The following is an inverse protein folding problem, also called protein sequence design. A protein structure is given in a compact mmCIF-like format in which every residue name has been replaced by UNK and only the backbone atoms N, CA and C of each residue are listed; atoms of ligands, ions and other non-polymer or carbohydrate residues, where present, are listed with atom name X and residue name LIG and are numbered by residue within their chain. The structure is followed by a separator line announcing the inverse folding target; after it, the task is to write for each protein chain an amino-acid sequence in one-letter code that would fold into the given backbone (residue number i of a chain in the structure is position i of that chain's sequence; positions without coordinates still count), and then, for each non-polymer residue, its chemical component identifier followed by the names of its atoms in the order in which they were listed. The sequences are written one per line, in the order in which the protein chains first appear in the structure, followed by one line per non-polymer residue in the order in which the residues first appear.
data_IF_977257238059
#
_entry.id   IF_977257238059
#
_cell.length_a   1.000
_cell.length_b   1.000
_cell.length_c   1.000
_cell.angle_alpha   90.00
_cell.angle_beta   90.00
_cell.angle_gamma   90.00
#
_symmetry.space_group_name_H-M   'P 1'
#
loop_
_entity.id
_entity.type
_entity.pdbx_description
1 polymer ?
#
# COMPACT_ATOMS: atom_id res chain seq x y z
N UNK A 1 23.61 -8.70 7.65
CA UNK A 1 23.50 -9.32 6.55
C UNK A 1 21.90 -9.04 6.39
N UNK A 2 21.75 -8.41 5.36
CA UNK A 2 20.04 -8.23 5.04
C UNK A 2 19.68 -9.78 4.11
N UNK A 3 18.86 -10.68 4.73
CA UNK A 3 18.74 -12.07 3.76
C UNK A 3 17.63 -11.06 2.88
N UNK A 4 17.81 -11.59 1.49
CA UNK A 4 17.36 -11.00 0.19
C UNK A 4 16.66 -12.38 -0.21
N UNK A 5 15.18 -12.30 -0.25
CA UNK A 5 14.26 -13.52 -0.82
C UNK A 5 13.75 -12.61 -1.78
N UNK A 6 13.33 -13.58 -2.74
CA UNK A 6 11.85 -13.09 -4.17
C UNK A 6 11.16 -14.12 -4.22
N UNK A 7 9.86 -13.85 -4.00
CA UNK A 7 8.57 -14.92 -4.14
C UNK A 7 7.21 -14.42 -4.58
N UNK A 8 6.80 -15.05 -5.28
CA UNK A 8 5.60 -14.24 -5.88
C UNK A 8 4.75 -13.97 -4.41
N UNK A 9 3.86 -12.84 -4.91
CA UNK A 9 3.00 -12.41 -3.90
C UNK A 9 1.52 -11.99 -4.66
N UNK A 10 0.06 -11.81 -3.71
CA UNK A 10 -1.06 -11.21 -3.97
C UNK A 10 -1.34 -10.37 -3.03
N UNK A 11 -1.46 -9.29 -3.25
CA UNK A 11 -1.56 -8.19 -2.61
C UNK A 11 -3.64 -8.33 -2.80
N UNK A 12 -4.42 -8.35 -1.99
CA UNK A 12 -5.94 -8.12 -2.22
C UNK A 12 -6.10 -6.79 -1.04
N UNK A 13 -7.01 -5.76 -1.94
CA UNK A 13 -7.58 -4.70 -0.80
C UNK A 13 -9.54 -4.67 -1.06
N UNK A 14 -9.80 -5.06 -0.08
CA UNK A 14 -11.55 -5.30 -0.07
C UNK A 14 -11.75 -4.09 1.01
N UNK A 15 -12.91 -3.72 0.45
CA UNK A 15 -14.29 -2.83 1.21
C UNK A 15 -14.86 -4.13 1.45
N UNK A 16 -15.41 -3.88 3.18
CA UNK A 16 -15.99 -4.96 3.48
C UNK A 16 -17.64 -4.40 3.76
N UNK A 17 -18.00 -3.30 3.49
CA UNK A 17 -18.92 -2.64 3.19
C UNK A 17 -19.45 -1.64 1.99
N UNK A 18 -18.86 -1.32 0.75
CA UNK A 18 -18.94 -1.03 -0.50
C UNK A 18 -18.24 -1.64 -1.54
N UNK A 19 -18.54 -1.72 -2.66
CA UNK A 19 -17.99 -2.37 -3.86
C UNK A 19 -17.17 -2.02 -4.35
N UNK A 20 -16.09 -1.97 -3.35
CA UNK A 20 -14.41 -2.00 -3.59
C UNK A 20 -13.48 -3.34 -3.47
N UNK A 21 -12.98 -3.44 -4.51
CA UNK A 21 -12.16 -4.45 -4.63
C UNK A 21 -10.69 -4.41 -5.55
N UNK A 22 -9.73 -4.40 -5.48
CA UNK A 22 -8.28 -4.33 -6.17
C UNK A 22 -7.60 -5.91 -5.31
N UNK A 23 -6.96 -6.67 -6.83
CA UNK A 23 -6.25 -7.75 -6.31
C UNK A 23 -4.64 -7.32 -7.45
N UNK A 24 -3.92 -7.79 -6.86
CA UNK A 24 -2.46 -7.96 -7.69
C UNK A 24 -1.37 -8.75 -7.03
N UNK A 25 -1.33 -9.32 -8.33
CA UNK A 25 -0.35 -10.66 -8.00
C UNK A 25 0.79 -10.32 -8.90
N UNK A 26 2.18 -10.41 -8.44
CA UNK A 26 3.28 -9.87 -8.67
C UNK A 26 5.04 -10.84 -8.09
N UNK A 27 5.33 -10.34 -8.45
CA UNK A 27 6.78 -10.68 -7.53
C UNK A 27 7.25 -9.76 -6.59
N UNK A 28 7.47 -9.89 -5.08
CA UNK A 28 8.10 -9.53 -4.26
C UNK A 28 9.28 -9.42 -3.89
N UNK A 29 10.04 -8.57 -3.41
CA UNK A 29 11.60 -8.82 -2.56
C UNK A 29 11.63 -8.40 -1.15
N UNK A 30 11.36 -9.39 -0.54
CA UNK A 30 11.73 -9.65 1.19
C UNK A 30 13.23 -9.26 1.53
N UNK A 31 12.93 -8.43 2.08
CA UNK A 31 14.60 -8.09 2.47
C UNK A 31 14.23 -8.05 4.72
N UNK A 32 14.87 -8.57 5.47
CA UNK A 32 14.73 -8.87 6.59
C UNK A 32 15.62 -7.83 7.53
N UNK A 33 15.30 -6.99 7.60
CA UNK A 33 16.00 -5.79 8.55
C UNK A 33 16.54 -6.36 10.03
N UNK A 34 15.51 -6.85 11.11
CA UNK A 34 15.73 -7.89 12.06
C UNK A 34 14.65 -9.21 12.46
N UNK A 35 14.37 -9.50 13.56
CA UNK A 35 13.74 -11.05 13.79
C UNK A 35 12.67 -10.65 13.84
N UNK A 36 12.21 -9.74 13.36
CA UNK A 36 10.69 -9.39 13.30
C UNK A 36 10.21 -8.18 12.43
N UNK A 37 11.13 -7.52 11.54
CA UNK A 37 10.95 -6.65 10.97
C UNK A 37 11.41 -6.91 9.36
N UNK A 38 10.74 -6.83 8.50
CA UNK A 38 10.78 -6.98 7.45
C UNK A 38 10.55 -6.22 6.38
N UNK A 39 10.60 -5.88 5.22
CA UNK A 39 10.30 -4.81 4.35
C UNK A 39 9.62 -5.47 3.00
N UNK A 40 9.31 -5.45 2.69
CA UNK A 40 8.32 -6.23 1.22
C UNK A 40 8.46 -5.13 0.16
N UNK A 41 9.10 -5.13 -0.76
CA UNK A 41 8.91 -4.44 -2.09
C UNK A 41 8.38 -5.27 -3.34
N UNK A 42 7.28 -4.50 -3.67
CA UNK A 42 6.55 -4.92 -4.76
C UNK A 42 6.78 -4.25 -6.01
N UNK A 43 6.84 -4.50 -6.87
CA UNK A 43 6.76 -3.85 -8.39
C UNK A 43 5.92 -3.67 -8.77
N UNK A 44 5.00 -2.76 -8.37
CA UNK A 44 3.27 -2.89 -8.88
C UNK A 44 3.60 -2.49 -10.27
N UNK A 45 2.36 -3.47 -11.21
CA UNK A 45 2.44 -3.11 -12.60
C UNK A 45 1.64 -1.78 -13.24
N UNK A 46 1.68 -0.77 -13.77
CA UNK A 46 1.56 0.14 -14.18
C UNK A 46 0.41 0.65 -14.33
N UNK A 47 -0.72 -0.31 -14.67
CA UNK A 47 -2.03 -0.69 -15.01
C UNK A 47 -3.04 -0.76 -13.22
N UNK A 48 -2.55 -0.81 -12.79
CA UNK A 48 -2.67 -0.33 -10.92
C UNK A 48 -3.36 0.50 -11.08
N UNK A 49 -2.60 2.04 -11.13
CA UNK A 49 -3.13 3.05 -10.55
C UNK A 49 -3.76 4.33 -12.01
N UNK A 50 -3.74 3.28 -13.20
CA UNK A 50 -4.26 4.08 -14.49
C UNK A 50 -5.81 4.39 -14.53
N UNK A 51 -6.28 3.22 -13.54
CA UNK A 51 -7.65 3.13 -13.28
C UNK A 51 -7.93 3.90 -12.11
N UNK A 52 -7.06 4.74 -11.98
CA UNK A 52 -7.72 5.47 -10.75
C UNK A 52 -7.46 7.19 -11.36
N UNK A 53 -6.91 7.21 -12.98
CA UNK A 53 -6.85 8.57 -13.68
C UNK A 53 -8.26 9.28 -14.10
N UNK A 54 -8.46 9.86 -14.48
CA UNK A 54 -10.10 10.50 -14.64
C UNK A 54 -9.91 9.83 -16.71
N UNK A 55 -10.51 9.46 -16.70
CA UNK A 55 -10.41 9.02 -18.34
C UNK A 55 -10.61 10.12 -19.58
N UNK A 56 -9.75 11.05 -19.29
CA UNK A 56 -9.49 12.14 -20.17
C UNK A 56 -8.17 12.60 -20.07
N UNK A 57 -6.96 11.53 -21.20
CA UNK A 57 -5.81 12.29 -21.37
C UNK A 57 -5.49 11.59 -23.21
N UNK A 58 -5.92 11.96 -23.98
CA UNK A 58 -5.58 11.70 -25.22
C UNK A 58 -4.56 12.27 -25.60
N UNK A 59 -3.38 12.05 -24.80
CA UNK A 59 -1.84 12.31 -25.07
C UNK A 59 -1.25 11.71 -24.70
N UNK A 60 -0.49 10.71 -25.72
CA UNK A 60 0.86 10.13 -25.99
C UNK A 60 1.98 11.33 -25.66
N UNK A 61 2.10 11.27 -24.13
CA UNK A 61 3.76 11.67 -23.45
C UNK A 61 4.47 10.61 -23.27
N UNK A 62 5.60 10.16 -23.48
CA UNK A 62 6.61 9.11 -23.37
C UNK A 62 6.26 8.86 -21.61
N UNK A 63 5.64 7.71 -21.77
CA UNK A 63 4.80 7.08 -20.14
C UNK A 63 7.08 6.55 -19.79
N UNK A 64 7.28 7.35 -18.30
CA UNK A 64 8.48 6.79 -17.57
C UNK A 64 8.25 5.59 -17.45
N UNK A 65 8.67 5.08 -18.25
CA UNK A 65 8.72 3.42 -17.62
C UNK A 65 9.58 2.87 -16.56
N UNK A 66 9.71 3.72 -15.10
CA UNK A 66 10.19 2.89 -14.26
C UNK A 66 8.83 2.60 -13.31
N UNK A 67 9.28 1.49 -12.86
CA UNK A 67 8.47 0.59 -12.04
C UNK A 67 7.90 1.46 -11.13
N UNK A 68 6.39 1.33 -10.59
CA UNK A 68 6.08 2.00 -9.30
C UNK A 68 6.14 1.00 -8.25
N UNK A 69 7.08 1.64 -7.56
CA UNK A 69 7.28 0.69 -5.94
C UNK A 69 6.57 0.64 -4.92
N UNK A 70 5.95 -0.46 -4.60
CA UNK A 70 5.00 -0.50 -3.63
C UNK A 70 6.00 -0.87 -2.52
N UNK A 71 6.22 0.14 -1.06
CA UNK A 71 6.86 -0.86 -0.27
C UNK A 71 5.60 -0.90 0.77
N UNK A 72 6.28 -1.95 1.52
CA UNK A 72 5.23 -2.54 3.14
C UNK A 72 6.69 -2.84 3.89
N UNK A 73 6.87 -1.70 5.06
CA UNK A 73 6.79 -2.13 6.33
C UNK A 73 6.38 -3.08 7.38
N UNK A 74 6.67 -4.46 7.99
CA UNK A 74 6.10 -5.18 8.51
C UNK A 74 6.48 -5.16 9.83
N UNK A 75 5.92 -5.50 11.18
CA UNK A 75 6.51 -5.54 12.04
C UNK A 75 4.93 -6.32 12.80
N UNK A 76 5.43 -6.78 14.00
CA UNK A 76 3.84 -7.88 14.54
C UNK A 76 2.61 -6.55 15.00
N UNK A 77 2.94 -5.67 15.65
CA UNK A 77 2.16 -4.35 15.78
C UNK A 77 1.98 -3.39 14.72
N UNK A 78 2.98 -3.44 13.93
CA UNK A 78 2.65 -2.22 12.73
C UNK A 78 2.76 -2.51 11.56
N UNK A 79 2.48 -2.20 10.48
CA UNK A 79 2.62 -2.25 8.91
C UNK A 79 1.85 -0.78 8.42
N UNK A 80 3.45 -0.30 7.76
CA UNK A 80 3.59 0.61 7.03
C UNK A 80 3.79 0.10 5.42
N UNK A 81 2.57 1.00 4.91
CA UNK A 81 2.39 0.66 3.21
C UNK A 81 2.86 2.14 2.44
N UNK A 82 3.76 2.29 1.91
CA UNK A 82 4.51 3.42 0.74
C UNK A 82 4.34 3.22 -0.10
N UNK A 83 3.79 3.99 -1.20
CA UNK A 83 3.92 4.03 -2.41
C UNK A 83 4.88 5.78 -3.26
N UNK A 84 6.04 5.24 -3.45
CA UNK A 84 6.82 6.37 -4.12
C UNK A 84 7.76 5.91 -5.38
N UNK A 85 7.63 7.22 -6.17
CA UNK A 85 7.33 7.25 -7.67
C UNK A 85 7.75 8.67 -8.25
N UNK A 86 8.18 8.48 -9.67
CA UNK A 86 8.12 9.80 -10.30
C UNK A 86 6.97 10.11 -10.66
N UNK A 87 6.24 9.97 -10.19
CA UNK A 87 4.44 10.38 -10.82
C UNK A 87 4.08 11.22 -9.59
N UNK A 88 2.87 12.03 -10.44
CA UNK A 88 1.86 13.03 -9.77
C UNK A 88 1.02 12.44 -8.39
N UNK A 89 1.37 10.99 -7.71
CA UNK A 89 0.79 10.32 -6.81
C UNK A 89 2.02 9.98 -5.69
N UNK A 90 1.95 10.33 -4.47
CA UNK A 90 2.64 9.29 -3.98
C UNK A 90 2.13 9.59 -2.11
N UNK A 91 2.26 7.99 -1.68
CA UNK A 91 0.72 7.01 -0.73
C UNK A 91 2.22 7.13 0.52
N UNK A 92 1.54 7.19 1.68
CA UNK A 92 1.67 6.16 3.13
C UNK A 92 0.73 6.63 3.76
N UNK A 93 0.42 5.26 3.94
CA UNK A 93 -0.61 4.38 5.50
C UNK A 93 0.43 3.96 6.32
N UNK A 94 -0.34 4.06 7.33
CA UNK A 94 0.35 3.87 8.81
C UNK A 94 -1.09 2.71 9.20
N UNK A 95 -0.39 1.27 9.81
CA UNK A 95 -1.75 0.56 10.42
C UNK A 95 -0.78 0.18 11.73
N UNK A 96 -1.64 0.28 12.63
CA UNK A 96 -0.92 -0.36 14.18
C UNK A 96 -2.33 -0.46 14.94
N UNK A 97 -2.17 -1.42 15.69
CA UNK A 97 -3.17 -2.25 16.13
C UNK A 97 -4.29 -1.67 17.31
N UNK A 98 -5.02 -1.34 16.96
CA UNK A 98 -5.81 -0.48 18.53
C UNK A 98 -5.50 0.88 18.66
N UNK A 99 -4.73 1.46 17.26
CA UNK A 99 -4.72 3.06 17.13
C UNK A 99 -5.25 3.83 15.84
N UNK A 100 -5.42 4.83 16.19
CA UNK A 100 -5.55 5.72 15.24
C UNK A 100 -4.13 6.42 14.54
N UNK A 101 -4.51 5.40 12.87
CA UNK A 101 -2.87 6.41 12.48
C UNK A 101 -3.71 7.51 11.54
N UNK A 102 -2.58 7.50 10.67
CA UNK A 102 -2.68 8.78 9.41
C UNK A 102 -2.72 8.26 8.38
N UNK A 103 -3.08 8.19 7.64
CA UNK A 103 -3.00 8.16 6.24
C UNK A 103 -2.67 9.66 5.34
N UNK A 104 -1.41 9.71 4.44
CA UNK A 104 -1.21 10.70 3.78
C UNK A 104 -1.37 10.29 2.47
N UNK A 105 -1.71 11.15 1.93
CA UNK A 105 -1.60 11.10 0.07
C UNK A 105 -1.55 12.66 0.00
N UNK A 106 -0.42 12.79 -1.56
CA UNK A 106 0.21 13.89 -2.15
C UNK A 106 0.11 13.63 -3.83
N UNK A 107 -0.59 14.43 -3.98
CA UNK A 107 -1.52 14.74 -5.33
C UNK A 107 -0.75 15.88 -5.96
N UNK A 108 0.21 15.96 -7.35
CA UNK A 108 0.56 16.59 -7.82
C UNK A 108 -0.31 16.45 -8.90
N UNK A 109 -1.46 17.85 -9.23
CA UNK A 109 -1.94 17.82 -10.35
C UNK A 109 -1.02 18.77 -11.58
N UNK A 110 0.51 19.33 -11.47
CA UNK A 110 1.33 19.20 -12.42
C UNK A 110 2.65 19.58 -11.82
N UNK A 111 3.39 19.48 -12.93
CA UNK A 111 5.01 20.45 -12.21
C UNK A 111 5.24 21.46 -11.11
N UNK A 112 3.99 22.25 -12.06
CA UNK A 112 4.28 24.01 -11.26
C UNK A 112 3.18 24.12 -10.45
N UNK A 113 2.15 23.27 -10.11
CA UNK A 113 1.11 23.45 -9.53
C UNK A 113 1.39 23.00 -7.71
N UNK A 114 0.96 23.73 -7.19
CA UNK A 114 1.25 23.02 -5.05
C UNK A 114 0.78 22.08 -4.69
N UNK A 115 0.96 20.77 -5.19
CA UNK A 115 0.99 19.69 -4.69
C UNK A 115 -0.07 19.88 -3.87
N UNK A 116 -1.00 19.38 -3.63
CA UNK A 116 -2.18 18.72 -2.42
C UNK A 116 -1.89 17.49 -1.89
N UNK A 117 -2.27 17.96 -0.39
CA UNK A 117 -2.16 17.06 0.11
C UNK A 117 -3.11 16.75 1.08
N UNK A 118 -3.66 16.12 1.25
CA UNK A 118 -5.07 15.29 1.90
C UNK A 118 -4.65 14.21 2.87
N UNK A 119 -5.43 13.95 4.08
CA UNK A 119 -5.33 13.39 5.55
C UNK A 119 -6.57 12.57 5.38
N UNK A 120 -6.07 11.30 5.56
CA UNK A 120 -7.17 10.50 5.98
C UNK A 120 -6.79 9.70 7.47
N UNK A 121 -7.97 9.69 8.44
CA UNK A 121 -7.39 8.78 9.61
C UNK A 121 -7.84 7.61 9.65
N UNK A 122 -7.24 6.12 9.82
CA UNK A 122 -7.16 5.07 10.24
C UNK A 122 -7.88 4.54 11.51
N UNK A 123 -8.56 3.79 11.77
CA UNK A 123 -8.30 2.67 12.68
C UNK A 123 -8.19 1.34 12.52
N UNK A 124 -7.31 1.03 13.38
CA UNK A 124 -6.86 -0.84 12.81
C UNK A 124 -7.66 -0.96 13.81
N UNK A 125 -8.43 -2.26 13.36
CA UNK A 125 -9.34 -3.14 14.30
C UNK A 125 -8.60 -4.36 14.47
N UNK A 126 -7.82 -5.25 13.76
CA UNK A 126 -6.99 -6.08 13.45
C UNK A 126 -5.90 -5.99 12.89
N UNK A 127 -4.58 -6.65 12.98
CA UNK A 127 -3.27 -6.20 12.63
C UNK A 127 -2.79 -7.62 12.48
N UNK A 128 -2.51 -8.85 12.06
CA UNK A 128 -1.99 -9.93 11.76
C UNK A 128 -0.88 -10.47 10.70
N UNK A 129 0.11 -10.27 11.23
CA UNK A 129 1.44 -10.65 10.50
C UNK A 129 2.03 -12.64 11.40
N UNK A 130 1.99 -13.29 10.03
CA UNK A 130 1.92 -14.84 10.18
C UNK A 130 2.79 -15.03 9.04
N UNK A 131 3.32 -16.35 9.57
CA UNK A 131 5.05 -17.00 9.22
C UNK A 131 5.95 -16.81 9.83
N UNK A 132 6.98 -17.74 10.01
CA UNK A 132 8.42 -17.80 10.82
C UNK A 132 9.15 -18.70 9.52
N UNK A 133 10.02 -18.71 9.62
CA UNK A 133 11.14 -17.20 9.91
C UNK A 133 10.80 -15.76 9.15
N UNK A 134 9.66 -16.22 7.77
CA UNK A 134 9.77 -15.16 7.29
C UNK A 134 8.06 -15.23 6.88
N UNK A 135 7.77 -13.52 7.01
CA UNK A 135 6.36 -13.20 6.44
C UNK A 135 5.71 -13.91 5.49
N UNK A 136 4.54 -15.14 6.00
CA UNK A 136 3.69 -15.68 4.83
C UNK A 136 2.42 -14.84 4.72
N UNK A 137 1.97 -14.35 5.30
CA UNK A 137 0.88 -13.81 5.47
C UNK A 137 0.43 -12.75 6.38
N UNK A 138 0.03 -11.43 5.79
CA UNK A 138 -0.22 -9.99 6.75
C UNK A 138 -1.94 -9.96 6.26
N UNK A 139 -2.85 -9.65 7.44
CA UNK A 139 -3.96 -9.20 6.94
C UNK A 139 -4.08 -8.07 8.24
N UNK A 140 -4.16 -6.97 7.68
CA UNK A 140 -5.00 -5.44 8.31
C UNK A 140 -6.54 -5.37 7.89
N UNK A 141 -6.93 -5.36 9.36
CA UNK A 141 -8.53 -4.88 8.73
C UNK A 141 -8.98 -3.41 9.62
N UNK A 142 -9.06 -1.88 8.97
CA UNK A 142 -9.36 -1.55 9.81
C UNK A 142 -10.22 -0.12 9.06
N UNK A 143 -10.85 0.64 9.91
CA UNK A 143 -11.94 2.06 9.47
C UNK A 143 -10.86 2.66 8.64
N UNK A 144 -11.67 3.61 7.68
CA UNK A 144 -10.84 4.97 7.23
C UNK A 144 -12.33 6.17 6.98
N UNK A 145 -11.59 6.85 7.53
CA UNK A 145 -12.22 7.97 8.22
C UNK A 145 -11.42 9.36 7.42
N UNK A 146 -12.95 10.28 7.43
CA UNK A 146 -12.63 11.83 6.50
C UNK A 146 -12.88 12.61 7.61
N UNK A 147 -12.03 13.23 8.86
CA UNK A 147 -12.70 13.75 9.77
C UNK A 147 -13.74 13.10 10.51
N UNK A 148 -14.83 13.51 10.94
CA UNK A 148 -16.23 12.57 11.40
C UNK A 148 -16.65 12.02 10.21
N UNK A 149 -16.63 11.96 8.87
CA UNK A 149 -17.20 10.73 8.47
C UNK A 149 -16.36 9.49 7.99
N UNK A 150 -17.47 8.38 8.00
CA UNK A 150 -16.60 7.07 8.55
C UNK A 150 -16.39 6.77 7.07
N UNK A 151 -15.82 6.81 6.08
CA UNK A 151 -15.25 6.57 4.59
C UNK A 151 -15.65 4.69 4.44
N UNK A 152 -15.36 4.17 5.41
CA UNK A 152 -15.23 2.53 5.10
C UNK A 152 -15.02 1.47 5.88
N UNK A 153 -15.05 0.22 5.95
CA UNK A 153 -14.53 -0.94 6.50
C UNK A 153 -13.16 -1.55 5.29
N UNK A 154 -12.20 -1.51 5.78
CA UNK A 154 -11.55 -2.36 4.66
C UNK A 154 -10.56 -3.71 5.25
N UNK A 155 -10.57 -4.07 4.50
CA UNK A 155 -9.38 -5.34 4.56
C UNK A 155 -7.94 -5.29 3.61
N UNK A 156 -6.82 -5.31 3.94
CA UNK A 156 -5.65 -5.15 3.33
C UNK A 156 -5.21 -6.82 3.75
N UNK A 157 -5.55 -7.82 3.00
CA UNK A 157 -4.71 -8.62 2.63
C UNK A 157 -3.07 -9.02 1.59
N UNK A 158 -2.28 -9.60 2.39
CA UNK A 158 -1.31 -9.99 2.09
C UNK A 158 -0.52 -11.24 1.88
N UNK A 159 -0.37 -12.19 0.80
CA UNK A 159 0.13 -13.55 0.62
C UNK A 159 1.50 -13.67 0.11
N UNK A 160 2.62 -13.79 0.59
CA UNK A 160 3.35 -14.22 0.19
C UNK A 160 3.81 -16.08 -0.08
N UNK A 161 4.35 -16.02 -1.39
CA UNK A 161 4.37 -17.70 -1.66
C UNK A 161 6.07 -18.36 -1.47
N UNK A 162 6.70 -18.72 -0.84
CA UNK A 162 7.39 -18.44 0.20
C UNK A 162 7.87 -20.09 -0.12
#
# INVERSE_FOLDING_TARGET
MLTQHQCPVSLLHLSSNLPVYSEVATVATIYQKDLQFFHVVLATPPDFLDSLAPLEANVATLVDTTPRLLWLELSPSRVTMTIQGNSNFSYRHTWERGIYGISRYWLADSPTAQSGQFRLSNYTRSLVVQGSPLPQFVRVEYELWANQVRLGDYVLNLQLFL
#
